data_IF_705037331352
#
_entry.id   IF_705037331352
#
_cell.length_a   1.000
_cell.length_b   1.000
_cell.length_c   1.000
_cell.angle_alpha   90.00
_cell.angle_beta   90.00
_cell.angle_gamma   90.00
#
_symmetry.space_group_name_H-M   'P 1'
#
loop_
_entity.id
_entity.type
_entity.pdbx_description
1 polymer ?
#
# COMPACT_ATOMS: atom_id res chain seq x y z
N UNK A 1 26.56 5.40 -2.23
CA UNK A 1 26.15 4.59 -3.70
C UNK A 1 24.85 3.66 -3.84
N UNK A 2 24.16 3.87 -4.64
CA UNK A 2 22.60 2.57 -4.71
C UNK A 2 23.31 1.21 -5.34
N UNK A 3 22.75 0.25 -4.07
CA UNK A 3 23.49 -1.01 -4.43
C UNK A 3 22.71 -1.68 -5.85
N UNK A 4 23.51 -2.49 -6.38
CA UNK A 4 23.14 -2.82 -7.93
C UNK A 4 21.90 -3.83 -8.15
N UNK A 5 21.81 -4.65 -7.33
CA UNK A 5 20.58 -4.91 -7.17
C UNK A 5 19.32 -4.69 -7.70
N UNK A 6 18.49 -4.91 -8.17
CA UNK A 6 16.84 -4.40 -8.48
C UNK A 6 15.94 -3.86 -6.82
N UNK A 7 15.60 -2.74 -6.91
CA UNK A 7 14.35 -2.64 -5.64
C UNK A 7 13.42 -3.30 -5.32
N UNK A 8 13.36 -3.79 -3.98
CA UNK A 8 11.45 -4.09 -3.79
C UNK A 8 11.00 -3.05 -2.92
N UNK A 9 9.97 -2.88 -3.92
CA UNK A 9 9.07 -1.50 -3.45
C UNK A 9 8.18 -1.79 -2.93
N UNK A 10 7.58 -1.36 -1.55
CA UNK A 10 6.35 -1.62 -0.71
C UNK A 10 5.26 -0.02 -0.52
N UNK A 11 4.43 -0.38 -1.21
CA UNK A 11 3.54 0.54 -1.54
C UNK A 11 2.01 0.72 -1.36
N UNK A 12 1.43 1.28 -0.97
CA UNK A 12 -0.27 1.78 -0.57
C UNK A 12 -0.85 2.59 -0.37
N UNK A 13 -2.40 2.93 0.19
CA UNK A 13 -2.77 3.83 1.17
C UNK A 13 -2.05 3.90 2.83
N UNK A 14 -2.08 4.78 3.08
CA UNK A 14 -1.82 5.71 4.60
C UNK A 14 -2.51 4.79 5.38
N UNK A 15 -1.89 3.64 5.99
CA UNK A 15 -2.84 3.29 7.18
C UNK A 15 -3.56 1.41 6.95
N UNK A 16 -2.57 0.86 5.45
CA UNK A 16 -3.00 -0.16 5.11
C UNK A 16 -2.16 -1.49 5.50
N UNK A 17 -1.32 -1.17 6.79
CA UNK A 17 -0.87 -2.08 7.61
C UNK A 17 0.47 -2.88 6.46
N UNK A 18 1.17 -1.96 5.70
CA UNK A 18 2.16 -2.28 5.08
C UNK A 18 3.82 -2.26 6.28
N UNK A 19 3.66 -1.82 7.69
CA UNK A 19 4.58 -2.28 8.42
C UNK A 19 4.97 -3.87 8.29
N UNK A 20 3.83 -4.35 8.50
CA UNK A 20 4.22 -5.45 9.22
C UNK A 20 4.57 -6.50 7.83
N UNK A 21 4.58 -5.85 6.62
CA UNK A 21 5.06 -6.42 5.33
C UNK A 21 6.30 -6.22 5.32
N UNK A 22 6.64 -4.96 5.50
CA UNK A 22 8.33 -4.29 5.41
C UNK A 22 9.02 -5.65 6.62
N UNK A 23 8.57 -5.67 7.40
CA UNK A 23 8.94 -6.58 8.40
C UNK A 23 9.55 -8.13 7.67
N UNK A 24 8.60 -8.86 6.94
CA UNK A 24 8.69 -10.30 6.41
C UNK A 24 9.17 -9.87 5.57
N UNK A 25 9.50 -8.48 4.73
CA UNK A 25 10.70 -8.57 3.74
C UNK A 25 12.11 -8.99 4.05
N UNK A 26 12.51 -7.87 5.46
CA UNK A 26 13.23 -7.53 6.09
C UNK A 26 13.92 -9.21 6.89
N UNK A 27 12.81 -9.70 6.91
CA UNK A 27 13.20 -10.59 7.65
C UNK A 27 13.99 -12.03 6.64
N UNK A 28 12.91 -11.72 5.13
CA UNK A 28 13.42 -12.85 3.72
C UNK A 28 15.35 -12.12 3.46
N UNK A 29 15.57 -11.54 4.02
CA UNK A 29 17.21 -10.80 4.16
C UNK A 29 17.08 -9.58 2.53
N UNK A 30 16.03 -8.36 2.59
CA UNK A 30 16.20 -7.48 2.21
C UNK A 30 15.99 -6.82 2.79
N UNK A 31 17.80 -5.73 2.73
CA UNK A 31 17.20 -4.84 3.49
C UNK A 31 16.66 -3.44 3.24
N UNK A 32 15.80 -3.16 3.95
CA UNK A 32 15.05 -1.87 3.98
C UNK A 32 15.44 -0.83 4.40
N UNK A 33 16.35 -0.71 4.91
CA UNK A 33 17.18 0.31 5.47
C UNK A 33 17.31 1.26 6.79
N UNK A 34 18.20 1.83 7.16
CA UNK A 34 18.57 2.35 8.90
C UNK A 34 17.89 3.70 9.16
N UNK A 35 17.21 4.57 7.84
CA UNK A 35 17.11 5.77 8.21
C UNK A 35 15.48 5.83 8.17
N UNK A 36 14.98 5.35 8.94
CA UNK A 36 13.54 5.16 9.15
C UNK A 36 11.99 5.37 10.26
N UNK A 37 10.99 6.09 10.04
CA UNK A 37 10.35 6.45 10.90
C UNK A 37 9.87 5.61 11.80
N UNK A 38 9.13 6.04 13.05
CA UNK A 38 8.53 4.77 13.41
C UNK A 38 7.26 3.62 12.60
N UNK A 39 7.10 4.44 11.77
CA UNK A 39 6.25 3.37 10.81
C UNK A 39 6.84 2.64 9.79
N UNK A 40 8.06 2.67 10.01
CA UNK A 40 9.37 2.05 9.17
C UNK A 40 9.50 2.36 7.83
N UNK A 41 8.76 3.95 7.22
CA UNK A 41 8.77 4.70 6.18
C UNK A 41 10.17 5.16 5.90
N UNK A 42 10.97 4.61 4.96
CA UNK A 42 12.20 5.77 4.10
C UNK A 42 12.01 6.84 4.48
N UNK A 43 12.72 7.44 5.53
CA UNK A 43 12.32 9.25 5.45
C UNK A 43 12.94 9.75 4.59
N UNK A 44 14.27 9.57 3.98
CA UNK A 44 14.84 10.22 2.99
C UNK A 44 13.73 10.69 1.68
N UNK A 45 12.80 9.84 1.83
CA UNK A 45 11.20 10.13 0.82
C UNK A 45 10.67 10.91 0.92
N UNK A 46 10.60 11.41 1.92
CA UNK A 46 9.91 12.06 2.52
C UNK A 46 9.26 13.75 2.06
N UNK A 47 9.91 14.78 1.96
CA UNK A 47 10.24 15.85 1.43
C UNK A 47 10.10 15.51 -0.08
N UNK A 48 10.80 14.65 -0.72
CA UNK A 48 10.40 13.84 -2.31
C UNK A 48 9.06 14.18 -2.65
N UNK A 49 8.19 13.10 -1.56
CA UNK A 49 7.14 12.73 -2.16
C UNK A 49 6.15 14.11 -1.80
N UNK A 50 6.36 14.93 -0.60
CA UNK A 50 5.59 15.93 -0.60
C UNK A 50 5.31 16.84 -1.61
N UNK A 51 6.34 17.08 -2.25
CA UNK A 51 7.06 18.33 -3.24
C UNK A 51 6.17 17.41 -4.78
N UNK A 52 6.85 16.12 -5.11
CA UNK A 52 6.57 15.61 -6.37
C UNK A 52 5.01 15.12 -6.96
N UNK A 53 4.69 14.91 -5.64
CA UNK A 53 3.33 14.04 -6.00
C UNK A 53 2.29 15.04 -6.21
N UNK A 54 2.12 15.84 -5.95
CA UNK A 54 1.18 16.96 -6.41
C UNK A 54 1.17 17.54 -7.61
N UNK A 55 2.51 18.05 -7.98
CA UNK A 55 2.58 18.66 -9.14
C UNK A 55 2.39 17.46 -9.90
N UNK A 56 3.13 15.97 -9.71
CA UNK A 56 2.87 14.95 -10.70
C UNK A 56 1.28 14.71 -10.87
N UNK A 57 0.15 15.43 -10.37
CA UNK A 57 -1.12 15.30 -10.34
C UNK A 57 -1.93 16.42 -10.41
N UNK A 58 -1.52 17.37 -10.58
CA UNK A 58 -1.91 18.67 -10.60
C UNK A 58 -3.02 18.83 -11.96
N UNK A 59 -4.28 18.27 -12.69
CA UNK A 59 -4.71 18.63 -13.88
C UNK A 59 -4.52 17.73 -14.40
N UNK A 60 -5.89 17.58 -15.49
CA UNK A 60 -5.99 16.57 -16.28
C UNK A 60 -5.01 16.57 -17.63
N UNK A 61 -4.00 17.13 -17.57
CA UNK A 61 -3.03 17.54 -18.68
C UNK A 61 -1.65 17.85 -18.19
N UNK A 62 -1.09 17.73 -16.58
CA UNK A 62 -0.17 17.86 -16.07
C UNK A 62 0.94 16.73 -16.83
N UNK A 63 1.74 17.25 -17.39
CA UNK A 63 3.32 16.90 -17.48
C UNK A 63 3.90 17.34 -17.10
N UNK A 64 5.23 17.00 -16.29
CA UNK A 64 6.11 17.76 -15.91
C UNK A 64 7.40 18.44 -16.83
N UNK A 65 7.32 19.75 -17.02
CA UNK A 65 8.58 19.83 -18.28
C UNK A 65 9.69 19.54 -18.48
N UNK A 66 10.77 19.57 -18.91
CA UNK A 66 12.01 19.08 -19.17
C UNK A 66 12.75 19.11 -17.81
N UNK A 67 12.80 20.35 -17.52
CA UNK A 67 14.07 20.88 -16.17
C UNK A 67 13.15 20.56 -14.89
N UNK A 68 11.40 20.04 -15.17
CA UNK A 68 11.28 19.55 -13.61
C UNK A 68 11.77 18.19 -13.62
N UNK A 69 11.26 17.70 -14.78
CA UNK A 69 11.61 15.81 -15.00
C UNK A 69 13.08 15.86 -14.87
N UNK A 70 14.44 16.67 -15.34
CA UNK A 70 15.26 16.44 -14.88
C UNK A 70 15.75 16.29 -12.98
N UNK A 71 14.80 17.77 -12.94
CA UNK A 71 15.26 18.28 -11.13
C UNK A 71 14.34 16.53 -10.13
N UNK A 72 13.44 16.45 -10.58
CA UNK A 72 12.60 15.03 -10.14
C UNK A 72 14.00 14.04 -10.00
N UNK A 73 14.16 13.93 -11.19
CA UNK A 73 15.54 12.73 -11.29
C UNK A 73 16.66 13.18 -10.56
N UNK A 74 17.21 14.34 -10.44
CA UNK A 74 18.42 14.53 -9.52
C UNK A 74 17.45 14.26 -8.25
N UNK A 75 16.87 14.91 -7.74
CA UNK A 75 16.47 15.00 -6.37
C UNK A 75 15.89 13.58 -5.42
N UNK A 76 15.31 12.43 -6.50
CA UNK A 76 14.91 11.20 -6.53
C UNK A 76 16.42 10.57 -6.39
N UNK A 77 17.15 10.38 -7.07
CA UNK A 77 18.34 9.78 -6.92
C UNK A 77 19.40 10.28 -5.67
N UNK A 78 19.03 11.15 -5.60
CA UNK A 78 19.62 11.70 -4.03
C UNK A 78 19.11 11.34 -2.81
N UNK A 79 17.52 11.31 -2.72
CA UNK A 79 17.09 10.37 -1.89
C UNK A 79 17.27 8.66 -1.85
N UNK A 80 17.35 8.58 -3.08
CA UNK A 80 17.79 6.93 -2.88
C UNK A 80 19.15 6.29 -2.06
N UNK A 81 20.47 7.65 -2.63
CA UNK A 81 21.33 7.38 -2.13
C UNK A 81 21.56 7.47 -1.01
N UNK A 82 20.53 8.95 -0.03
CA UNK A 82 20.95 8.57 1.37
C UNK A 82 20.12 7.54 1.92
N UNK A 83 19.18 6.75 1.23
CA UNK A 83 18.23 5.89 2.04
C UNK A 83 18.94 4.53 2.12
N UNK A 84 19.70 4.37 0.72
CA UNK A 84 21.04 3.60 0.68
C UNK A 84 22.46 3.48 0.96
N UNK A 85 22.81 4.75 2.01
CA UNK A 85 24.02 5.08 2.59
C UNK A 85 24.81 3.67 3.30
N UNK A 86 24.41 3.19 3.89
CA UNK A 86 24.72 1.92 5.05
C UNK A 86 24.47 0.49 4.24
N UNK A 87 24.22 0.63 3.06
CA UNK A 87 23.83 -0.58 2.07
C UNK A 87 25.14 -1.33 1.72
N UNK A 88 25.37 -2.95 1.63
CA UNK A 88 26.00 -3.29 0.87
C UNK A 88 26.08 -3.04 -0.36
N UNK A 89 26.99 -3.47 -1.71
CA UNK A 89 26.63 -3.04 -3.19
C UNK A 89 26.09 -3.59 -3.61
N UNK A 90 25.59 -4.94 -3.05
CA UNK A 90 25.59 -6.54 -3.83
C UNK A 90 24.18 -6.91 -2.77
N UNK A 91 23.83 -6.31 -1.49
CA UNK A 91 22.12 -6.70 -0.73
C UNK A 91 21.27 -6.49 -1.77
N UNK A 92 20.28 -7.36 -1.55
CA UNK A 92 18.70 -7.43 -1.75
C UNK A 92 18.45 -6.42 -0.88
N UNK A 93 17.86 -5.34 -1.87
CA UNK A 93 17.39 -4.09 -1.22
C UNK A 93 16.08 -3.55 -1.77
N UNK A 94 15.53 -2.86 -0.64
CA UNK A 94 14.15 -2.12 -1.00
C UNK A 94 14.01 -0.30 0.00
N UNK A 95 12.97 -0.38 0.02
CA UNK A 95 12.27 0.65 0.72
C UNK A 95 11.08 0.32 0.90
N UNK A 96 10.40 0.75 1.97
CA UNK A 96 9.04 1.24 1.87
C UNK A 96 8.59 2.81 2.06
N UNK A 97 7.62 3.37 1.36
CA UNK A 97 7.44 4.47 1.48
C UNK A 97 6.29 4.52 0.89
N UNK A 98 4.78 4.31 2.04
CA UNK A 98 3.35 4.20 0.89
C UNK A 98 2.97 4.94 -0.20
N UNK A 99 3.07 6.56 0.47
CA UNK A 99 3.10 7.30 -1.01
C UNK A 99 3.93 6.87 -2.74
N UNK A 100 5.12 5.95 -2.05
CA UNK A 100 5.54 5.78 -3.76
C UNK A 100 4.12 5.40 -4.69
N UNK A 101 3.09 4.68 -4.41
CA UNK A 101 2.18 4.24 -5.24
C UNK A 101 1.73 5.36 -6.27
N UNK A 102 2.19 6.85 -5.85
CA UNK A 102 1.73 7.51 -6.66
C UNK A 102 2.55 8.11 -7.57
N UNK A 103 4.08 7.62 -7.46
CA UNK A 103 4.93 7.66 -8.21
C UNK A 103 5.42 6.50 -9.21
N UNK A 104 4.52 5.54 -9.20
CA UNK A 104 5.07 4.55 -9.91
C UNK A 104 5.37 4.68 -11.54
N UNK A 105 5.09 4.89 -12.61
CA UNK A 105 5.44 5.54 -13.51
C UNK A 105 7.27 6.22 -13.56
N UNK A 106 7.11 6.53 -12.45
CA UNK A 106 8.05 7.38 -12.67
C UNK A 106 9.38 6.31 -11.63
N UNK A 107 9.15 5.73 -10.55
CA UNK A 107 10.06 4.90 -9.97
C UNK A 107 10.00 4.04 -11.41
N UNK A 108 9.12 3.33 -12.08
CA UNK A 108 9.87 2.75 -13.08
C UNK A 108 10.72 2.79 -13.90
N UNK A 109 10.77 3.31 -14.69
CA UNK A 109 11.57 4.74 -15.18
C UNK A 109 13.24 4.55 -14.99
N UNK A 110 12.95 4.64 -13.57
CA UNK A 110 14.48 4.92 -13.07
C UNK A 110 14.72 3.15 -12.58
N UNK A 111 14.18 2.51 -11.68
CA UNK A 111 13.97 0.73 -12.01
C UNK A 111 12.98 -0.06 -12.63
N UNK A 112 13.53 0.17 -14.06
CA UNK A 112 12.40 -1.17 -14.96
C UNK A 112 12.62 -2.38 -14.37
N UNK A 113 13.15 -3.08 -13.29
CA UNK A 113 13.15 -4.71 -13.07
C UNK A 113 12.79 -4.23 -11.26
N UNK A 114 12.30 -3.20 -11.16
CA UNK A 114 11.66 -3.41 -9.32
C UNK A 114 10.73 -4.31 -9.22
N UNK A 115 10.50 -4.92 -8.06
CA UNK A 115 9.72 -5.66 -7.45
C UNK A 115 8.86 -4.38 -6.88
N UNK A 116 7.42 -4.53 -6.73
CA UNK A 116 6.25 -3.78 -6.56
C UNK A 116 5.53 -4.84 -5.44
N UNK A 117 5.50 -4.69 -4.18
CA UNK A 117 4.42 -5.14 -3.62
C UNK A 117 3.28 -4.12 -3.05
N UNK A 118 2.50 -4.19 -3.31
CA UNK A 118 1.53 -3.57 -3.43
C UNK A 118 0.19 -3.71 -2.37
N UNK A 119 0.78 -3.15 -1.29
CA UNK A 119 -0.71 -3.56 -0.05
C UNK A 119 -2.00 -2.84 -0.20
N UNK A 120 -3.24 -3.49 -0.14
CA UNK A 120 -4.49 -3.22 0.45
C UNK A 120 -5.05 -3.60 1.66
N UNK A 121 -6.07 -2.35 1.93
CA UNK A 121 -6.57 -2.67 2.88
C UNK A 121 -8.17 -2.63 2.47
N UNK A 122 -9.54 -3.22 3.04
CA UNK A 122 -10.27 -2.95 2.97
C UNK A 122 -10.56 -1.52 2.97
N UNK A 123 -11.28 -0.79 1.64
CA UNK A 123 -11.60 0.82 1.23
C UNK A 123 -12.64 1.22 1.83
N UNK A 124 -13.73 0.67 2.65
CA UNK A 124 -14.28 1.08 3.79
C UNK A 124 -13.73 1.56 4.97
N UNK A 125 -13.02 0.12 4.81
CA UNK A 125 -12.48 0.58 6.60
C UNK A 125 -11.16 1.48 6.11
N UNK A 126 -10.81 2.09 5.72
CA UNK A 126 -10.07 3.25 5.16
C UNK A 126 -10.72 4.74 5.07
N UNK A 127 -12.11 4.30 4.26
CA UNK A 127 -12.82 5.87 4.73
C UNK A 127 -13.37 5.80 5.74
N UNK A 128 -13.32 5.51 6.92
CA UNK A 128 -13.44 5.23 8.57
C UNK A 128 -11.90 5.85 9.23
N UNK A 129 -11.24 5.81 8.63
CA UNK A 129 -9.59 5.18 9.29
C UNK A 129 -9.51 6.85 10.04
N UNK A 130 -9.13 6.89 10.70
CA UNK A 130 -8.70 8.16 11.79
C UNK A 130 -6.60 8.89 10.89
N UNK A 131 -6.17 7.78 9.96
CA UNK A 131 -5.43 8.48 9.16
C UNK A 131 -5.53 8.79 8.34
N UNK A 132 -6.17 10.30 7.98
CA UNK A 132 -6.01 10.55 6.63
C UNK A 132 -5.41 11.82 6.03
N UNK A 133 -3.55 11.35 6.47
CA UNK A 133 -2.78 12.27 6.26
C UNK A 133 -2.82 12.70 4.75
N UNK A 134 -3.09 11.33 3.95
CA UNK A 134 -2.36 11.49 2.53
C UNK A 134 -3.57 12.00 2.15
N UNK A 135 -4.82 11.90 2.32
CA UNK A 135 -6.00 12.77 1.83
C UNK A 135 -5.67 14.09 1.86
N UNK A 136 -5.16 14.30 3.39
CA UNK A 136 -5.01 15.99 3.38
C UNK A 136 -4.12 16.55 2.78
N UNK A 137 -2.86 15.49 2.72
CA UNK A 137 -1.52 16.58 1.67
C UNK A 137 -1.76 16.00 0.08
N UNK A 138 -2.47 15.56 -0.24
CA UNK A 138 -2.58 14.97 -2.18
C UNK A 138 -4.02 15.17 -2.52
N UNK A 139 -4.80 14.78 -1.70
CA UNK A 139 -6.13 14.66 -2.01
C UNK A 139 -6.74 16.01 -3.11
N UNK A 140 -6.17 16.83 -3.07
CA UNK A 140 -6.92 17.98 -3.67
C UNK A 140 -6.29 17.98 -5.17
N UNK A 141 -4.70 17.83 -5.00
CA UNK A 141 -4.21 17.37 -6.78
C UNK A 141 -4.92 15.88 -7.50
N UNK A 142 -4.72 14.84 -6.35
CA UNK A 142 -5.05 13.50 -6.92
C UNK A 142 -6.27 13.68 -7.13
N UNK A 143 -7.83 14.25 -6.60
CA UNK A 143 -8.86 14.21 -6.90
C UNK A 143 -9.53 15.30 -7.83
N UNK A 144 -8.70 15.93 -7.95
CA UNK A 144 -8.75 17.77 -8.84
C UNK A 144 -9.74 18.15 -8.13
N UNK A 145 -10.06 18.95 -7.29
CA UNK A 145 -11.35 19.22 -6.33
C UNK A 145 -10.72 20.15 -5.24
N UNK A 146 -10.99 20.67 -4.71
CA UNK A 146 -11.27 21.37 -2.66
C UNK A 146 -11.38 20.24 -2.21
N UNK A 147 -10.93 19.96 -1.44
CA UNK A 147 -10.98 18.88 -0.18
C UNK A 147 -10.95 19.49 1.61
N UNK A 148 -11.16 20.12 1.59
CA UNK A 148 -10.95 21.53 2.72
C UNK A 148 -11.88 20.91 3.97
N UNK A 149 -13.42 20.13 3.41
CA UNK A 149 -14.12 19.64 4.34
C UNK A 149 -13.79 18.03 4.18
N UNK A 150 -13.09 17.20 4.32
CA UNK A 150 -12.79 16.09 4.13
C UNK A 150 -14.02 15.32 4.94
N UNK A 151 -14.36 14.01 4.32
CA UNK A 151 -15.41 13.35 4.18
C UNK A 151 -14.94 11.76 4.35
N UNK A 152 -15.85 10.47 4.66
CA UNK A 152 -15.72 9.02 4.04
C UNK A 152 -15.49 9.12 2.73
N UNK A 153 -16.37 9.60 1.95
CA UNK A 153 -16.36 9.52 0.39
C UNK A 153 -15.32 9.76 -0.44
N UNK A 154 -14.31 11.11 0.14
CA UNK A 154 -13.24 11.58 -0.27
C UNK A 154 -12.05 10.64 0.03
N UNK A 155 -11.89 10.32 1.40
CA UNK A 155 -10.88 9.09 1.35
C UNK A 155 -11.38 7.32 0.79
N UNK A 156 -12.28 7.49 0.79
CA UNK A 156 -12.78 6.07 -0.54
C UNK A 156 -12.62 6.41 -1.50
N UNK A 157 -12.81 7.68 -2.63
CA UNK A 157 -12.67 7.98 -3.68
C UNK A 157 -11.20 7.97 -3.86
N UNK A 158 -10.18 9.06 -2.92
CA UNK A 158 -8.62 8.64 -3.42
C UNK A 158 -8.25 7.28 -2.83
N UNK A 159 -8.48 6.47 -2.38
CA UNK A 159 -8.31 4.90 -2.33
C UNK A 159 -8.87 4.49 -3.63
N UNK A 160 -9.92 4.40 -3.99
CA UNK A 160 -10.75 4.04 -5.31
C UNK A 160 -9.49 3.95 -6.66
N UNK A 161 -8.62 5.45 -6.63
CA UNK A 161 -8.27 6.07 -7.72
C UNK A 161 -6.67 5.31 -7.51
N UNK A 162 -6.13 5.31 -6.39
CA UNK A 162 -4.73 5.04 -6.41
C UNK A 162 -4.21 3.25 -6.07
N UNK A 163 -5.70 3.35 -5.36
CA UNK A 163 -5.30 1.36 -5.69
C UNK A 163 -5.59 1.18 -6.74
N UNK A 164 -6.38 1.02 -7.99
CA UNK A 164 -6.54 0.79 -9.10
C UNK A 164 -5.81 1.03 -9.77
N UNK A 165 -5.23 2.54 -10.03
CA UNK A 165 -3.93 3.46 -10.76
C UNK A 165 -2.91 2.15 -10.53
N UNK A 166 -2.62 1.76 -9.07
CA UNK A 166 -1.43 0.67 -8.95
C UNK A 166 -1.47 -0.59 -9.89
N UNK A 167 -2.94 -1.12 -9.52
CA UNK A 167 -3.12 -2.51 -9.26
C UNK A 167 -3.29 -2.66 -11.73
N UNK A 168 -3.63 -1.63 -11.89
CA UNK A 168 -3.62 -1.17 -13.65
C UNK A 168 -1.88 -1.13 -14.00
N UNK A 169 -1.08 -0.66 -13.50
CA UNK A 169 0.09 -0.32 -13.91
C UNK A 169 0.95 -1.76 -13.63
N UNK A 170 0.84 -2.36 -12.47
CA UNK A 170 1.02 -3.44 -11.88
C UNK A 170 1.43 -4.55 -12.91
N UNK A 171 -0.06 -4.77 -13.38
CA UNK A 171 -0.25 -5.81 -13.89
C UNK A 171 -0.06 -5.28 -15.33
N UNK A 172 -0.07 -4.43 -16.15
CA UNK A 172 0.69 -3.88 -17.45
C UNK A 172 2.05 -3.83 -17.77
N UNK A 173 2.45 -3.22 -16.39
CA UNK A 173 4.27 -2.89 -16.37
C UNK A 173 5.31 -3.80 -15.99
N UNK A 174 4.52 -4.62 -15.00
CA UNK A 174 5.85 -4.93 -13.92
C UNK A 174 5.55 -6.85 -13.97
N UNK A 175 4.39 -7.16 -14.29
CA UNK A 175 3.57 -8.45 -14.49
C UNK A 175 4.38 -9.31 -13.65
N UNK A 176 4.90 -10.48 -13.75
CA UNK A 176 5.39 -11.33 -12.53
C UNK A 176 6.23 -10.50 -11.07
N UNK A 177 7.01 -9.59 -11.66
CA UNK A 177 7.44 -8.54 -10.40
C UNK A 177 6.07 -7.54 -9.73
N UNK A 178 4.76 -7.76 -10.15
CA UNK A 178 3.85 -7.38 -8.86
C UNK A 178 3.23 -7.88 -8.62
N UNK A 179 2.84 -8.03 -6.78
CA UNK A 179 1.93 -8.56 -6.20
C UNK A 179 1.02 -7.63 -5.36
N UNK A 180 -0.28 -8.02 -5.32
CA UNK A 180 -1.14 -7.39 -4.43
C UNK A 180 -1.72 -8.16 -3.22
N UNK A 181 -1.39 -7.96 -2.02
CA UNK A 181 -1.67 -8.36 -0.76
C UNK A 181 -2.77 -7.37 -0.22
N UNK A 182 -3.42 -8.64 0.40
CA UNK A 182 -4.59 -7.50 1.58
C UNK A 182 -4.03 -7.45 2.88
N UNK A 183 -3.85 -7.04 3.51
CA UNK A 183 -4.06 -6.75 4.82
C UNK A 183 -4.47 -7.76 6.00
N UNK A 184 -5.72 -7.76 5.45
CA UNK A 184 -6.40 -8.65 6.43
C UNK A 184 -6.26 -9.82 5.76
N UNK A 185 -5.52 -10.72 4.76
CA UNK A 185 -5.24 -11.87 4.55
C UNK A 185 -3.48 -12.27 5.43
N UNK A 186 -3.07 -11.01 5.75
CA UNK A 186 -2.10 -11.16 6.70
C UNK A 186 -2.26 -11.50 8.02
N UNK A 187 -3.44 -10.82 8.18
CA UNK A 187 -3.53 -10.90 9.89
C UNK A 187 -4.09 -12.39 10.41
N UNK A 188 -5.32 -12.52 9.26
CA UNK A 188 -6.02 -13.94 9.45
C UNK A 188 -5.26 -15.08 9.09
N UNK A 189 -4.32 -14.82 7.90
CA UNK A 189 -3.89 -15.79 7.53
C UNK A 189 -2.57 -16.03 7.39
N UNK A 190 -1.66 -15.33 8.26
CA UNK A 190 -0.35 -15.05 8.50
C UNK A 190 0.81 -16.00 7.65
N UNK A 191 0.73 -17.33 8.01
CA UNK A 191 1.66 -18.54 7.10
C UNK A 191 1.33 -18.32 5.79
N UNK A 192 0.56 -18.70 5.41
CA UNK A 192 -0.09 -18.84 3.67
C UNK A 192 0.63 -16.78 3.45
N UNK A 193 0.14 -16.32 3.72
CA UNK A 193 0.70 -14.68 3.25
C UNK A 193 1.81 -14.54 3.00
N UNK A 194 2.55 -14.63 3.96
CA UNK A 194 4.15 -14.43 4.15
C UNK A 194 4.56 -16.18 2.96
N UNK A 195 4.12 -16.83 2.99
CA UNK A 195 4.72 -17.94 2.18
C UNK A 195 4.58 -17.42 0.67
N UNK A 196 3.42 -17.08 0.32
CA UNK A 196 3.26 -16.13 -1.18
C UNK A 196 4.09 -15.13 -1.40
N UNK A 197 4.50 -14.11 -0.56
CA UNK A 197 5.63 -12.96 -0.17
C UNK A 197 6.67 -14.03 -0.26
N UNK A 198 7.10 -14.91 0.26
CA UNK A 198 8.43 -15.97 -0.28
C UNK A 198 9.10 -16.03 -1.46
N UNK A 199 7.66 -16.86 -2.14
CA UNK A 199 7.74 -17.16 -3.18
C UNK A 199 7.85 -15.85 -4.74
N UNK A 200 7.30 -14.44 -3.87
CA UNK A 200 7.58 -13.29 -4.85
C UNK A 200 8.81 -13.12 -4.98
N UNK A 201 9.39 -13.07 -3.41
CA UNK A 201 10.68 -12.36 -3.37
C UNK A 201 11.88 -13.31 -3.32
N UNK A 202 11.67 -14.46 -4.23
CA UNK A 202 12.12 -15.89 -4.51
C UNK A 202 12.93 -16.08 -3.71
N UNK A 203 12.87 -16.21 -2.15
CA UNK A 203 13.62 -17.08 -1.00
C UNK A 203 13.15 -17.92 -1.15
N UNK A 204 13.89 -19.11 -0.42
CA UNK A 204 13.80 -20.68 -0.32
C UNK A 204 12.62 -20.57 0.72
N UNK A 205 11.67 -21.72 0.26
CA UNK A 205 10.46 -21.81 1.14
C UNK A 205 10.56 -22.70 2.74
N UNK A 206 11.81 -23.14 2.52
CA UNK A 206 12.48 -24.04 3.83
C UNK A 206 12.71 -22.60 5.14
N UNK A 207 12.99 -21.40 4.87
CA UNK A 207 13.44 -20.50 5.44
C UNK A 207 12.87 -20.48 6.67
N UNK A 208 13.02 -20.00 7.89
CA UNK A 208 12.24 -20.26 8.69
C UNK A 208 11.18 -18.78 9.07
N UNK A 209 10.50 -19.07 9.36
CA UNK A 209 9.20 -17.97 9.77
C UNK A 209 9.12 -17.26 10.40
N UNK A 210 9.09 -15.93 10.05
CA UNK A 210 9.52 -14.97 11.33
C UNK A 210 8.50 -14.95 12.26
N UNK A 211 8.84 -14.39 13.54
CA UNK A 211 8.05 -14.65 14.35
C UNK A 211 7.57 -12.70 14.12
N UNK A 212 6.36 -12.60 13.17
CA UNK A 212 5.04 -11.24 12.84
C UNK A 212 4.59 -11.14 14.25
N UNK A 213 4.74 -10.76 15.73
CA UNK A 213 3.67 -9.99 16.36
C UNK A 213 2.68 -9.32 15.75
N UNK A 214 1.70 -10.37 15.45
CA UNK A 214 0.29 -10.22 14.54
C UNK A 214 -0.66 -9.84 15.67
N UNK A 215 -1.24 -8.63 15.66
CA UNK A 215 -2.35 -8.54 16.56
C UNK A 215 -3.37 -7.57 15.70
N UNK A 216 -4.36 -9.07 15.97
CA UNK A 216 -5.79 -8.07 14.88
C UNK A 216 -6.00 -7.13 15.52
N UNK A 217 -5.94 -5.64 14.37
CA UNK A 217 -6.40 -4.44 15.44
C UNK A 217 -8.29 -4.74 15.28
N UNK A 218 -8.51 -3.67 16.00
CA UNK A 218 -10.04 -3.72 16.10
C UNK A 218 -10.46 -2.94 15.22
N UNK A 219 -9.87 -2.33 14.35
CA UNK A 219 -10.40 -1.29 13.16
C UNK A 219 -9.85 -2.31 11.79
N UNK A 220 -10.26 -3.43 11.93
CA UNK A 220 -10.45 -4.19 10.82
C UNK A 220 -12.01 -4.70 10.76
N UNK A 221 -12.96 -4.30 9.75
CA UNK A 221 -14.30 -4.16 9.74
C UNK A 221 -14.94 -3.02 10.71
N UNK A 222 -14.13 -1.55 10.78
CA UNK A 222 -14.81 -0.46 11.56
C UNK A 222 -16.01 -0.12 10.64
N UNK A 223 -15.84 -0.08 9.50
CA UNK A 223 -16.88 0.25 8.55
C UNK A 223 -18.01 -0.08 8.85
N UNK A 224 -18.40 -1.38 9.51
CA UNK A 224 -19.66 -1.96 9.96
C UNK A 224 -20.27 -1.15 11.33
N UNK A 225 -19.30 -0.37 11.53
CA UNK A 225 -20.16 0.26 13.33
C UNK A 225 -20.63 2.02 12.47
N UNK A 226 -20.29 2.27 11.44
CA UNK A 226 -20.67 3.55 10.74
C UNK A 226 -22.16 3.93 10.05
N UNK A 227 -22.35 4.83 9.87
CA UNK A 227 -23.83 5.13 9.26
C UNK A 227 -24.13 4.39 8.27
N UNK A 228 -25.31 3.58 8.27
CA UNK A 228 -25.40 2.54 7.27
C UNK A 228 -25.70 3.44 5.79
N UNK A 229 -25.91 4.74 5.40
CA UNK A 229 -26.34 5.23 4.81
C UNK A 229 -25.52 5.96 3.77
N UNK A 230 -23.83 6.01 4.24
CA UNK A 230 -22.87 6.28 4.22
C UNK A 230 -21.67 5.13 3.49
N UNK A 231 -22.01 4.15 4.06
CA UNK A 231 -21.28 2.92 3.78
C UNK A 231 -22.00 2.41 2.52
N UNK A 232 -23.85 2.12 2.54
CA UNK A 232 -24.25 2.03 1.29
C UNK A 232 -24.06 3.01 -0.02
N UNK A 233 -23.41 4.07 0.15
CA UNK A 233 -23.29 5.49 -0.77
C UNK A 233 -21.80 4.59 -1.21
N UNK A 234 -20.70 4.11 -0.38
CA UNK A 234 -19.55 3.74 -0.87
C UNK A 234 -19.49 2.47 -1.56
N UNK A 235 -20.74 1.60 -1.09
CA UNK A 235 -20.40 0.23 -1.74
C UNK A 235 -21.09 0.41 -3.23
N UNK A 236 -22.14 1.69 -3.25
CA UNK A 236 -22.71 2.25 -5.11
C UNK A 236 -21.23 2.36 -5.53
N UNK A 237 -20.15 2.82 -5.08
CA UNK A 237 -19.40 4.08 -5.71
C UNK A 237 -18.52 3.10 -5.65
N UNK A 238 -18.17 1.95 -5.23
CA UNK A 238 -17.15 1.53 -5.25
C UNK A 238 -17.03 -0.10 -5.96
N UNK A 239 -17.77 -0.82 -5.48
CA UNK A 239 -18.19 -2.00 -5.78
C UNK A 239 -17.61 -3.11 -7.07
N UNK A 240 -17.10 -2.38 -8.23
CA UNK A 240 -15.92 -2.78 -8.92
C UNK A 240 -14.62 -2.86 -8.48
N UNK A 241 -14.62 -2.19 -8.10
CA UNK A 241 -12.83 -2.10 -7.09
C UNK A 241 -12.52 -2.77 -6.03
N UNK A 242 -14.26 -2.93 -5.16
CA UNK A 242 -14.07 -3.97 -3.63
C UNK A 242 -13.74 -4.91 -4.50
N UNK A 243 -14.59 -5.33 -5.64
CA UNK A 243 -14.57 -7.12 -5.93
C UNK A 243 -12.97 -7.04 -6.76
N UNK A 244 -12.75 -6.40 -7.37
CA UNK A 244 -11.46 -6.34 -8.21
C UNK A 244 -9.94 -6.67 -6.92
N UNK A 245 -10.40 -6.14 -5.48
CA UNK A 245 -9.39 -6.35 -4.61
C UNK A 245 -9.61 -7.45 -3.41
N UNK A 246 -10.55 -8.00 -3.78
CA UNK A 246 -11.66 -9.19 -3.05
C UNK A 246 -12.13 -8.77 -1.79
N UNK A 247 -12.64 -7.68 -1.66
CA UNK A 247 -13.68 -7.97 -0.79
C UNK A 247 -15.18 -7.86 -0.66
N UNK A 248 -15.30 -8.06 -1.85
CA UNK A 248 -16.75 -8.43 -2.30
C UNK A 248 -16.86 -9.77 -3.14
N UNK A 249 -17.40 -10.90 -2.66
CA UNK A 249 -17.28 -12.16 -3.55
C UNK A 249 -18.45 -11.86 -4.98
N UNK A 250 -18.41 -12.69 -5.76
CA UNK A 250 -18.59 -12.33 -7.41
C UNK A 250 -20.17 -12.29 -7.15
N UNK A 251 -21.21 -13.54 -6.36
CA UNK A 251 -22.09 -14.01 -5.66
C UNK A 251 -22.90 -12.67 -4.92
N UNK A 252 -22.48 -11.99 -4.93
CA UNK A 252 -23.49 -11.01 -3.68
C UNK A 252 -24.17 -9.75 -4.75
N UNK A 253 -25.38 -10.13 -4.52
CA UNK A 253 -26.53 -8.97 -4.50
C UNK A 253 -26.13 -8.55 -3.08
N UNK A 254 -26.43 -7.19 -2.83
CA UNK A 254 -26.96 -6.31 -1.71
C UNK A 254 -26.99 -6.66 -0.29
N UNK A 255 -27.32 -7.90 -0.34
CA UNK A 255 -28.01 -8.44 0.81
C UNK A 255 -28.03 -9.44 2.53
N UNK A 256 -26.29 -9.81 1.73
CA UNK A 256 -25.77 -10.94 2.21
C UNK A 256 -24.53 -10.44 2.64
N UNK A 257 -24.26 -10.78 4.14
CA UNK A 257 -23.16 -10.30 4.86
C UNK A 257 -21.83 -11.66 3.90
N UNK A 258 -20.59 -11.32 4.00
CA UNK A 258 -19.54 -11.74 3.55
C UNK A 258 -18.94 -12.94 4.14
N UNK A 259 -18.61 -14.14 3.04
CA UNK A 259 -17.96 -14.85 3.67
C UNK A 259 -16.43 -14.84 4.24
N UNK A 260 -15.88 -13.51 4.25
CA UNK A 260 -14.76 -13.18 4.95
C UNK A 260 -15.18 -12.69 6.24
N UNK A 261 -16.37 -11.82 6.27
CA UNK A 261 -16.93 -11.87 7.52
C UNK A 261 -17.23 -12.53 8.38
N UNK A 262 -18.10 -13.83 8.16
CA UNK A 262 -18.24 -15.45 8.50
C UNK A 262 -16.92 -15.49 9.35
N UNK A 263 -15.60 -15.51 9.07
CA UNK A 263 -14.27 -16.22 9.25
C UNK A 263 -13.76 -15.39 10.50
N UNK A 264 -13.73 -14.26 10.33
CA UNK A 264 -13.61 -13.14 11.00
C UNK A 264 -14.54 -12.84 12.75
N UNK A 265 -15.46 -13.33 12.64
CA UNK A 265 -16.92 -13.29 13.32
C UNK A 265 -16.32 -14.35 14.31
N UNK A 266 -16.46 -15.35 13.43
CA UNK A 266 -16.10 -17.28 14.05
C UNK A 266 -14.93 -17.19 14.58
N UNK A 267 -13.88 -16.37 14.35
CA UNK A 267 -12.50 -16.49 14.53
C UNK A 267 -13.08 -15.25 15.84
N UNK A 268 -12.74 -14.19 16.28
CA UNK A 268 -13.50 -13.26 17.16
C UNK A 268 -14.36 -14.03 18.68
N UNK A 269 -15.34 -14.84 18.26
CA UNK A 269 -16.07 -15.19 18.71
C UNK A 269 -15.49 -16.79 19.43
N UNK A 270 -14.13 -17.19 19.07
CA UNK A 270 -13.67 -18.34 19.52
C UNK A 270 -12.30 -18.15 20.45
N UNK A 271 -11.97 -16.76 20.38
CA UNK A 271 -11.10 -16.22 21.29
C UNK A 271 -11.70 -15.47 22.51
N UNK A 272 -12.86 -14.98 22.26
CA UNK A 272 -13.71 -14.44 23.62
C UNK A 272 -14.33 -15.68 24.48
N UNK A 273 -14.54 -16.68 23.83
CA UNK A 273 -14.74 -17.89 24.81
C UNK A 273 -14.06 -18.69 25.08
N UNK A 274 -12.47 -18.06 24.83
CA UNK A 274 -11.31 -18.70 25.90
C UNK A 274 -10.87 -17.64 26.71
N UNK A 275 -11.37 -16.74 27.03
CA UNK A 275 -11.09 -16.11 28.08
C UNK A 275 -12.26 -16.06 29.66
#
# INVERSE_FOLDING_TARGET
MIPSNTPIVIGGTGGSGTRVFTRAVDNAGVDMGKILNGSEDALALTEFCDKWIDIAHNGKDAYLTASEQAAMDEEFLECIEKHCAHMPASINWGWKYPRTIYLLPFVYRHFPQMRFIHIVRDGRDMAFSGNQNQLRKHGAAVLGRDITQMNPQDSFELWLKVNNFAADFGHKFLGKRYICLQYEELVLQTLPTVRQLWKFLQVPLEREMPDLEIIIPPTIGRWQQADAEIVHSLMLQGEESLRRFGYIDASHSIARKPRFLNKVLKFLSTVNSRR
#
